data_IF_081636509542
#
_entry.id   IF_081636509542
#
_cell.length_a   1.000
_cell.length_b   1.000
_cell.length_c   1.000
_cell.angle_alpha   90.00
_cell.angle_beta   90.00
_cell.angle_gamma   90.00
#
_symmetry.space_group_name_H-M   'P 1'
#
loop_
_entity.id
_entity.type
_entity.pdbx_description
1 polymer ?
#
# COMPACT_ATOMS: atom_id res chain seq x y z
N UNK A 1 -71.82 -3.15 4.53
CA UNK A 1 -72.18 -2.39 5.72
C UNK A 1 -71.02 -1.31 5.78
N UNK A 2 -71.40 -0.08 5.55
CA UNK A 2 -70.80 1.18 6.41
C UNK A 2 -68.98 0.80 6.91
N UNK A 3 -68.30 1.59 5.99
CA UNK A 3 -67.55 3.26 6.42
C UNK A 3 -67.16 3.50 7.69
N UNK A 4 -66.02 3.68 8.27
CA UNK A 4 -66.29 4.96 8.68
C UNK A 4 -64.49 5.73 8.34
N UNK A 5 -64.96 6.70 7.76
CA UNK A 5 -63.45 7.69 7.11
C UNK A 5 -63.22 8.53 8.48
N UNK A 6 -61.88 8.98 8.32
CA UNK A 6 -61.38 9.96 8.97
C UNK A 6 -60.38 10.91 8.14
N UNK A 7 -60.78 12.42 8.26
CA UNK A 7 -59.65 13.45 7.36
C UNK A 7 -59.50 14.10 8.43
N UNK A 8 -57.90 14.92 8.42
CA UNK A 8 -57.95 16.22 8.16
C UNK A 8 -56.56 16.05 8.93
N UNK A 9 -55.17 17.04 8.64
CA UNK A 9 -55.14 17.76 7.43
C UNK A 9 -53.89 18.49 7.72
N UNK A 10 -52.91 18.78 7.42
CA UNK A 10 -51.42 19.49 7.73
C UNK A 10 -51.14 20.76 7.85
N UNK A 11 -50.06 21.42 8.70
CA UNK A 11 -50.38 22.49 9.16
C UNK A 11 -48.94 23.17 8.63
N UNK A 12 -48.53 23.56 7.70
CA UNK A 12 -47.57 24.39 6.66
C UNK A 12 -47.37 25.77 7.85
N UNK A 13 -45.90 26.07 8.40
CA UNK A 13 -45.38 26.87 8.81
C UNK A 13 -44.20 27.08 7.45
N UNK A 14 -44.11 28.43 7.18
CA UNK A 14 -43.07 29.10 6.67
C UNK A 14 -42.82 29.95 8.01
N UNK A 15 -41.08 30.63 8.31
CA UNK A 15 -41.17 31.80 8.73
C UNK A 15 -39.89 31.85 7.97
N UNK A 16 -39.35 32.99 7.83
CA UNK A 16 -38.08 33.58 7.29
C UNK A 16 -37.16 34.34 8.40
N UNK A 17 -36.25 34.51 8.65
CA UNK A 17 -35.39 35.77 8.25
C UNK A 17 -34.01 35.62 9.40
N UNK A 18 -32.84 35.35 8.80
CA UNK A 18 -31.51 35.70 9.24
C UNK A 18 -30.78 35.96 10.47
N UNK A 19 -30.21 35.37 10.84
CA UNK A 19 -28.17 35.84 11.18
C UNK A 19 -27.49 34.79 10.50
N UNK A 20 -26.73 36.43 9.39
CA UNK A 20 -25.28 35.81 8.87
C UNK A 20 -24.59 35.67 10.17
N UNK A 21 -23.49 34.81 10.16
CA UNK A 21 -22.22 34.86 11.18
C UNK A 21 -21.34 34.23 10.09
N UNK A 22 -20.73 34.86 8.71
CA UNK A 22 -19.56 34.52 8.70
C UNK A 22 -18.58 34.02 9.94
N UNK A 23 -17.77 32.38 9.87
CA UNK A 23 -16.84 32.41 10.18
C UNK A 23 -15.38 31.53 9.28
N UNK A 24 -14.85 32.24 8.39
CA UNK A 24 -14.35 31.65 7.46
C UNK A 24 -12.85 31.38 8.54
N UNK A 25 -12.25 29.95 7.00
CA UNK A 25 -10.71 29.66 7.59
C UNK A 25 -10.85 28.45 8.38
N UNK A 26 -10.42 27.68 8.73
CA UNK A 26 -8.76 27.41 8.14
C UNK A 26 -9.00 25.84 7.12
N UNK A 27 -8.67 26.49 5.69
CA UNK A 27 -8.05 25.52 4.98
C UNK A 27 -6.78 25.56 5.27
N UNK A 28 -6.30 24.65 5.58
CA UNK A 28 -4.76 23.99 5.86
C UNK A 28 -3.97 23.19 4.44
N UNK A 29 -4.21 24.31 3.82
CA UNK A 29 -3.22 23.67 2.63
C UNK A 29 -2.08 22.78 3.02
N UNK A 30 -2.20 21.62 3.38
CA UNK A 30 -0.96 20.53 3.33
C UNK A 30 -0.55 20.49 1.93
N UNK A 31 0.87 21.36 2.52
CA UNK A 31 1.82 21.12 0.68
C UNK A 31 1.83 19.74 1.00
N UNK A 32 1.51 19.54 -0.71
CA UNK A 32 1.26 18.32 -1.13
C UNK A 32 3.17 18.46 -1.71
N UNK A 33 4.39 17.77 -2.20
CA UNK A 33 5.03 18.16 -2.46
C UNK A 33 5.05 16.55 -3.41
N UNK A 34 5.68 17.05 -4.41
CA UNK A 34 5.78 16.13 -5.85
C UNK A 34 7.01 15.69 -5.11
N UNK A 35 7.28 14.32 -5.31
CA UNK A 35 8.48 13.49 -5.56
C UNK A 35 8.84 13.97 -7.10
N UNK A 36 10.25 14.87 -7.38
CA UNK A 36 10.19 15.47 -8.65
C UNK A 36 10.84 13.88 -9.38
N UNK A 37 10.85 13.81 -10.61
CA UNK A 37 11.30 12.73 -11.53
C UNK A 37 12.74 13.18 -11.56
N UNK A 38 13.67 13.01 -10.78
CA UNK A 38 15.00 12.48 -10.78
C UNK A 38 15.49 13.12 -11.75
N UNK A 39 15.92 13.88 -11.97
CA UNK A 39 17.49 15.00 -13.03
C UNK A 39 18.20 13.92 -13.42
N UNK A 40 17.93 13.46 -14.53
CA UNK A 40 18.73 13.07 -15.35
C UNK A 40 19.67 14.42 -16.01
N UNK A 41 21.12 14.12 -15.87
CA UNK A 41 22.05 15.52 -16.37
C UNK A 41 22.01 14.74 -17.76
N UNK A 42 21.55 15.11 -19.17
CA UNK A 42 21.52 14.89 -20.51
C UNK A 42 22.85 14.75 -20.01
N UNK A 43 23.85 13.62 -21.09
CA UNK A 43 24.72 13.36 -21.57
C UNK A 43 25.53 12.10 -21.98
N UNK A 44 25.34 11.83 -23.07
CA UNK A 44 25.34 10.43 -23.44
C UNK A 44 26.63 9.66 -22.63
N UNK A 45 26.09 8.39 -22.28
CA UNK A 45 27.24 7.61 -21.84
C UNK A 45 25.63 6.49 -21.09
N UNK A 46 25.84 5.25 -21.49
CA UNK A 46 25.46 3.99 -20.81
C UNK A 46 24.53 3.82 -19.55
N UNK A 47 23.60 3.55 -19.59
CA UNK A 47 22.57 3.23 -18.63
C UNK A 47 23.43 2.52 -17.40
N UNK A 48 23.36 2.82 -15.95
CA UNK A 48 23.62 2.60 -15.03
C UNK A 48 23.70 1.25 -15.08
N UNK A 49 24.38 0.34 -15.62
CA UNK A 49 24.69 -1.03 -14.79
C UNK A 49 25.03 -1.24 -13.37
N UNK A 50 23.69 -2.04 -12.99
CA UNK A 50 23.65 -2.59 -11.58
C UNK A 50 25.04 -2.68 -11.14
N UNK A 51 25.62 -2.02 -10.23
CA UNK A 51 26.96 -2.67 -9.54
C UNK A 51 26.98 -4.09 -9.20
N UNK A 52 28.05 -4.33 -9.49
CA UNK A 52 28.45 -5.90 -9.52
C UNK A 52 29.23 -5.97 -8.12
N UNK A 53 27.72 -6.85 -7.18
CA UNK A 53 27.96 -7.08 -6.30
C UNK A 53 28.92 -8.46 -6.32
N UNK A 54 30.24 -8.24 -6.44
CA UNK A 54 31.73 -8.76 -5.80
C UNK A 54 32.44 -7.97 -5.48
N UNK A 55 32.56 -7.76 -4.11
CA UNK A 55 33.35 -6.99 -2.85
C UNK A 55 33.39 -7.06 -1.96
N UNK A 56 34.40 -7.23 -1.18
CA UNK A 56 34.48 -8.09 -0.06
C UNK A 56 34.14 -6.58 1.16
N UNK A 57 34.06 -6.13 1.54
CA UNK A 57 34.30 -5.05 2.53
C UNK A 57 33.05 -3.92 2.18
N UNK A 58 31.97 -4.43 2.65
CA UNK A 58 30.70 -3.64 2.78
C UNK A 58 30.33 -3.43 4.17
N UNK A 59 30.16 -2.30 5.15
CA UNK A 59 29.91 -1.80 6.19
C UNK A 59 28.92 -1.57 6.59
N UNK A 60 27.92 -2.55 6.15
CA UNK A 60 26.32 -3.31 6.20
C UNK A 60 26.03 -4.56 6.11
N UNK A 61 26.71 -5.35 6.54
CA UNK A 61 26.42 -6.75 6.96
C UNK A 61 25.62 -6.58 7.72
N UNK A 62 24.73 -7.28 7.26
CA UNK A 62 23.66 -7.64 8.35
C UNK A 62 23.96 -8.94 8.81
N UNK A 63 23.53 -9.65 10.25
CA UNK A 63 24.33 -10.62 10.62
C UNK A 63 23.77 -11.38 9.95
N UNK A 64 23.93 -12.93 9.25
CA UNK A 64 22.97 -13.75 8.44
C UNK A 64 22.65 -14.31 9.27
N UNK A 65 21.26 -14.21 9.75
CA UNK A 65 20.21 -15.24 10.18
C UNK A 65 20.05 -16.27 9.26
N UNK A 66 20.84 -17.52 9.62
CA UNK A 66 20.73 -18.25 9.46
C UNK A 66 19.19 -19.15 9.15
N UNK A 67 18.28 -19.35 8.20
CA UNK A 67 17.25 -19.51 8.06
C UNK A 67 17.63 -21.23 7.64
N UNK A 68 17.84 -21.57 9.08
CA UNK A 68 17.71 -23.14 8.90
C UNK A 68 16.46 -23.69 7.77
N UNK A 69 16.17 -23.60 6.56
CA UNK A 69 15.30 -24.32 6.10
C UNK A 69 15.02 -26.16 6.68
N UNK A 70 14.68 -26.16 7.49
CA UNK A 70 14.03 -27.69 7.89
C UNK A 70 12.65 -27.59 7.59
N UNK A 71 12.46 -28.29 6.44
CA UNK A 71 11.11 -28.92 5.91
C UNK A 71 10.42 -29.94 6.35
N UNK A 72 10.06 -30.17 7.81
CA UNK A 72 9.69 -31.02 8.06
C UNK A 72 8.90 -30.45 10.13
N UNK A 73 9.17 -29.25 10.64
CA UNK A 73 9.00 -29.35 11.71
C UNK A 73 7.23 -28.49 12.49
N UNK A 74 6.94 -28.72 12.98
CA UNK A 74 5.68 -28.56 13.88
C UNK A 74 5.81 -26.93 14.01
N UNK A 75 4.61 -26.05 13.82
CA UNK A 75 4.70 -24.50 13.74
C UNK A 75 5.09 -24.27 15.16
N UNK A 76 6.45 -23.50 14.60
CA UNK A 76 7.19 -22.76 15.34
C UNK A 76 6.98 -22.46 16.85
N UNK A 77 5.44 -21.81 16.94
CA UNK A 77 4.64 -21.14 17.52
C UNK A 77 4.67 -22.29 19.16
N UNK A 78 4.67 -23.12 18.55
CA UNK A 78 4.40 -24.63 20.10
C UNK A 78 5.60 -24.85 20.72
N UNK A 79 6.72 -24.36 20.09
CA UNK A 79 8.31 -23.77 21.23
C UNK A 79 8.33 -23.13 22.00
N UNK A 80 6.92 -22.36 22.36
CA UNK A 80 7.07 -20.97 23.50
C UNK A 80 6.04 -22.02 24.63
N UNK A 81 6.86 -22.36 25.59
CA UNK A 81 6.64 -22.87 27.21
C UNK A 81 5.46 -21.85 27.59
N UNK A 82 5.54 -20.45 27.79
CA UNK A 82 4.98 -19.50 28.17
C UNK A 82 4.11 -18.69 27.51
N UNK A 83 2.48 -18.31 27.92
CA UNK A 83 1.61 -17.64 27.68
C UNK A 83 2.58 -15.63 27.09
N UNK A 84 3.60 -15.41 27.63
CA UNK A 84 4.39 -13.96 27.41
C UNK A 84 5.22 -14.77 26.41
N UNK A 85 6.00 -15.52 26.04
CA UNK A 85 7.05 -15.57 24.97
C UNK A 85 6.43 -16.31 23.94
N UNK A 86 4.85 -16.98 23.95
CA UNK A 86 4.31 -16.93 22.41
C UNK A 86 3.71 -15.21 22.46
N UNK A 87 3.21 -14.77 22.92
CA UNK A 87 2.42 -13.16 22.62
C UNK A 87 3.78 -12.23 21.90
N UNK A 88 5.18 -12.67 22.69
CA UNK A 88 6.06 -11.46 22.15
C UNK A 88 6.61 -12.30 20.67
N UNK A 89 6.81 -13.46 20.36
CA UNK A 89 6.18 -14.34 19.38
C UNK A 89 5.71 -13.58 18.18
N UNK A 90 4.34 -14.05 18.61
CA UNK A 90 3.34 -13.32 17.81
C UNK A 90 3.52 -11.88 16.91
N UNK A 91 3.70 -11.09 17.81
CA UNK A 91 4.13 -9.63 17.89
C UNK A 91 5.09 -9.50 17.15
N UNK A 92 6.18 -10.16 17.38
CA UNK A 92 7.11 -10.12 15.70
C UNK A 92 7.00 -10.38 14.72
N UNK A 93 6.30 -11.07 14.73
CA UNK A 93 5.63 -11.83 13.29
C UNK A 93 4.85 -11.27 12.33
N UNK A 94 4.00 -10.38 13.05
CA UNK A 94 3.76 -9.40 13.01
C UNK A 94 3.42 -8.25 12.28
N UNK A 95 5.10 -7.79 13.04
CA UNK A 95 5.80 -6.96 12.60
C UNK A 95 6.40 -6.95 11.26
N UNK A 96 6.70 -7.62 11.54
CA UNK A 96 7.65 -8.78 9.90
C UNK A 96 6.91 -8.77 8.85
N UNK A 97 5.64 -9.04 8.94
CA UNK A 97 4.60 -9.30 7.81
C UNK A 97 4.66 -7.75 7.56
N UNK A 98 4.31 -7.09 8.39
CA UNK A 98 3.71 -5.39 8.05
C UNK A 98 4.57 -4.64 7.25
N UNK A 99 6.45 -4.80 7.52
CA UNK A 99 7.24 -4.89 7.16
C UNK A 99 7.47 -5.16 5.84
N UNK A 100 7.09 -6.48 5.16
CA UNK A 100 7.20 -7.11 4.36
C UNK A 100 6.35 -6.32 3.11
N UNK A 101 4.92 -6.11 3.89
CA UNK A 101 3.69 -5.72 2.96
C UNK A 101 4.03 -4.13 2.61
N UNK A 102 5.02 -3.53 3.17
CA UNK A 102 5.05 -2.30 3.17
C UNK A 102 6.34 -1.95 1.91
N UNK A 103 7.73 -3.07 2.34
CA UNK A 103 8.69 -3.48 1.42
C UNK A 103 8.18 -3.44 -0.06
N UNK A 104 7.44 -4.62 0.09
CA UNK A 104 6.71 -4.82 -0.94
C UNK A 104 6.23 -3.26 -2.47
N UNK A 105 5.54 -3.06 -1.57
CA UNK A 105 4.86 -1.73 -2.60
C UNK A 105 5.42 -0.45 -2.37
N UNK A 106 6.50 -0.18 -1.22
CA UNK A 106 7.42 0.57 -1.72
C UNK A 106 8.03 0.12 -2.89
N UNK A 107 8.66 -0.92 -3.15
CA UNK A 107 9.26 -1.69 -4.55
C UNK A 107 8.52 -0.92 -6.20
N UNK A 108 7.00 -1.86 -5.66
CA UNK A 108 6.73 -1.14 -6.70
C UNK A 108 6.42 0.41 -7.27
N UNK A 109 6.00 1.24 -6.57
CA UNK A 109 6.03 2.42 -6.43
C UNK A 109 7.44 2.42 -6.99
N UNK A 110 8.66 2.40 -6.19
CA UNK A 110 9.67 2.93 -6.98
C UNK A 110 10.15 2.28 -8.32
N UNK A 111 9.58 1.15 -8.36
CA UNK A 111 9.52 0.52 -10.29
C UNK A 111 9.20 1.28 -11.32
N UNK A 112 7.80 2.03 -10.73
CA UNK A 112 7.22 2.60 -11.64
C UNK A 112 7.93 4.40 -11.72
N UNK A 113 8.46 4.92 -10.73
CA UNK A 113 9.10 6.17 -10.87
C UNK A 113 10.35 6.37 -11.98
N UNK A 114 11.23 4.71 -11.49
CA UNK A 114 12.46 4.68 -11.70
C UNK A 114 12.53 4.38 -13.05
N UNK A 115 11.25 3.60 -13.85
CA UNK A 115 11.40 2.98 -15.09
C UNK A 115 10.02 3.86 -16.38
N UNK A 116 8.76 4.60 -15.33
CA UNK A 116 7.73 4.82 -15.77
C UNK A 116 7.44 6.20 -15.82
N UNK A 117 8.81 6.88 -15.12
CA UNK A 117 8.14 7.96 -14.97
C UNK A 117 7.23 8.57 -13.73
N UNK A 118 6.63 7.79 -13.45
CA UNK A 118 5.98 7.68 -12.62
C UNK A 118 5.93 9.36 -11.40
N UNK A 119 4.90 9.81 -11.25
CA UNK A 119 4.97 10.71 -10.13
C UNK A 119 4.14 10.28 -8.68
N UNK A 120 4.61 9.89 -7.79
CA UNK A 120 3.41 10.19 -6.72
C UNK A 120 3.89 11.16 -5.85
N UNK A 121 2.31 11.59 -5.18
CA UNK A 121 2.42 12.54 -4.67
C UNK A 121 1.46 12.20 -2.65
N UNK A 122 2.38 12.65 -1.73
CA UNK A 122 2.07 12.17 -0.04
C UNK A 122 1.43 13.26 0.17
N UNK A 123 0.59 12.74 1.49
CA UNK A 123 -0.01 14.04 2.40
C UNK A 123 1.38 13.47 3.12
N UNK A 124 2.04 14.34 4.10
CA UNK A 124 2.98 14.72 4.72
C UNK A 124 2.24 13.73 6.23
N UNK A 125 3.20 12.61 6.52
CA UNK A 125 2.63 11.31 7.36
C UNK A 125 3.15 11.19 8.45
N UNK A 126 2.59 11.01 9.75
CA UNK A 126 3.85 10.98 10.96
C UNK A 126 4.60 9.35 11.29
N UNK A 127 5.73 9.21 11.42
CA UNK A 127 6.69 8.01 11.56
C UNK A 127 6.17 6.87 11.93
N UNK A 128 6.05 5.61 11.93
CA UNK A 128 5.67 4.62 12.60
C UNK A 128 7.21 4.20 13.68
N UNK A 129 6.65 3.81 14.95
CA UNK A 129 7.90 3.45 15.94
C UNK A 129 8.33 2.48 15.58
N UNK A 130 7.60 1.23 15.17
CA UNK A 130 8.19 0.20 15.26
C UNK A 130 8.22 -1.06 13.98
N UNK A 131 7.34 -0.04 13.16
CA UNK A 131 7.27 -0.67 11.76
C UNK A 131 8.00 -0.06 10.65
N UNK A 132 8.07 -0.02 9.26
CA UNK A 132 8.42 0.88 8.57
C UNK A 132 6.79 1.60 8.06
N UNK A 133 6.37 2.22 7.64
CA UNK A 133 4.99 2.99 7.26
C UNK A 133 5.21 2.69 5.89
N UNK A 134 3.80 1.86 5.80
CA UNK A 134 3.30 1.47 4.95
C UNK A 134 2.69 3.01 4.09
N UNK A 135 3.27 3.48 2.83
CA UNK A 135 3.06 4.77 2.63
C UNK A 135 1.76 4.72 1.37
N UNK A 136 0.42 5.03 1.80
CA UNK A 136 -0.20 5.60 0.71
C UNK A 136 -0.47 6.43 -0.27
N UNK A 137 -0.12 6.99 -1.50
CA UNK A 137 0.53 8.00 -2.35
C UNK A 137 -0.87 8.38 -2.11
N UNK A 138 -1.59 9.76 -1.92
CA UNK A 138 -3.10 10.51 -2.07
C UNK A 138 -2.79 10.68 -3.68
N UNK A 139 -1.89 10.94 -4.48
CA UNK A 139 -2.24 10.63 -5.90
C UNK A 139 -1.18 10.69 -6.71
N UNK A 140 -1.58 9.61 -7.84
CA UNK A 140 -0.03 9.15 -8.57
C UNK A 140 -0.65 10.14 -10.15
N UNK A 141 0.53 9.85 -10.76
CA UNK A 141 0.47 10.78 -12.24
C UNK A 141 1.29 9.65 -13.16
N UNK A 142 1.04 8.93 -14.29
CA UNK A 142 1.67 7.82 -15.21
C UNK A 142 0.56 8.66 -16.42
N UNK A 143 1.84 9.01 -17.52
CA UNK A 143 1.75 8.99 -18.75
C UNK A 143 0.35 10.33 -19.12
N UNK A 144 0.63 11.20 -18.22
CA UNK A 144 0.00 12.82 -18.50
C UNK A 144 -1.45 12.11 -17.12
N UNK A 145 -1.69 10.84 -17.22
CA UNK A 145 -2.83 10.63 -16.30
C UNK A 145 -2.90 11.11 -14.81
N UNK A 146 -3.70 11.49 -14.46
CA UNK A 146 -3.81 11.62 -12.99
C UNK A 146 -4.51 10.86 -12.11
N UNK A 147 -4.97 10.47 -10.82
CA UNK A 147 -5.61 8.79 -10.47
C UNK A 147 -5.35 9.24 -9.14
N UNK A 148 -6.24 9.72 -8.47
CA UNK A 148 -6.45 9.85 -7.14
C UNK A 148 -6.28 8.64 -6.38
N UNK A 149 -6.26 9.01 -4.88
CA UNK A 149 -6.51 7.34 -3.58
C UNK A 149 -7.66 6.84 -4.37
N UNK A 150 -8.98 7.61 -4.31
CA UNK A 150 -9.90 6.57 -4.24
C UNK A 150 -10.15 5.57 -6.06
N UNK A 151 -9.73 6.10 -7.11
CA UNK A 151 -9.54 5.69 -8.31
C UNK A 151 -8.69 4.72 -8.30
N UNK A 152 -7.46 4.72 -7.47
CA UNK A 152 -6.49 3.53 -7.70
C UNK A 152 -7.28 2.52 -6.72
N UNK A 153 -8.27 2.76 -5.51
CA UNK A 153 -8.65 2.11 -4.79
C UNK A 153 -9.95 1.08 -5.85
N UNK A 154 -10.53 2.10 -6.36
CA UNK A 154 -11.52 1.20 -7.50
C UNK A 154 -10.53 0.22 -8.21
N UNK A 155 -9.59 0.80 -9.15
CA UNK A 155 -9.22 -0.28 -9.79
C UNK A 155 -8.24 -1.28 -9.26
N UNK A 156 -7.86 -1.15 -8.44
CA UNK A 156 -7.07 -2.31 -7.36
C UNK A 156 -8.71 -3.65 -6.92
N UNK A 157 -9.82 -2.90 -6.45
CA UNK A 157 -10.56 -3.70 -6.22
C UNK A 157 -11.34 -4.58 -7.29
N UNK A 158 -11.31 -3.61 -8.02
CA UNK A 158 -11.77 -4.63 -9.30
C UNK A 158 -11.05 -5.14 -9.99
N UNK A 159 -9.74 -5.15 -10.11
CA UNK A 159 -8.61 -6.11 -10.37
C UNK A 159 -8.94 -7.64 -9.46
N UNK A 160 -8.67 -7.17 -8.32
CA UNK A 160 -9.06 -8.68 -7.46
C UNK A 160 -9.89 -9.09 -7.37
N UNK A 161 -11.06 -8.35 -7.54
CA UNK A 161 -12.61 -9.22 -8.12
C UNK A 161 -12.24 -10.17 -9.35
N UNK A 162 -12.44 -9.33 -10.58
CA UNK A 162 -11.81 -9.77 -11.95
C UNK A 162 -11.08 -11.20 -11.72
N UNK A 163 -9.84 -11.21 -10.94
CA UNK A 163 -9.14 -12.43 -10.50
C UNK A 163 -9.63 -13.41 -9.66
N UNK A 164 -10.72 -13.43 -9.15
CA UNK A 164 -11.52 -13.97 -8.11
C UNK A 164 -10.27 -14.48 -6.97
N UNK A 165 -9.90 -12.91 -6.31
CA UNK A 165 -9.22 -13.23 -5.07
C UNK A 165 -9.92 -13.05 -4.30
N UNK A 166 -11.08 -11.72 -4.58
CA UNK A 166 -11.73 -11.18 -3.29
C UNK A 166 -13.15 -11.27 -3.83
N UNK A 167 -14.29 -11.50 -3.11
CA UNK A 167 -15.94 -10.93 -3.34
C UNK A 167 -15.59 -9.44 -2.69
N UNK A 168 -16.57 -9.10 -3.67
CA UNK A 168 -16.62 -7.44 -3.61
C UNK A 168 -17.37 -6.69 -1.90
N UNK A 169 -16.31 -6.58 -1.12
CA UNK A 169 -17.08 -6.74 0.31
C UNK A 169 -17.67 -5.21 0.48
N UNK A 170 -19.26 -5.03 0.28
CA UNK A 170 -20.21 -4.17 0.92
C UNK A 170 -19.58 -3.17 2.37
N UNK A 171 -19.86 -1.95 1.70
CA UNK A 171 -19.07 -1.25 2.74
C UNK A 171 -19.63 -0.39 4.14
N UNK A 172 -20.97 -1.17 4.23
CA UNK A 172 -21.85 -0.78 5.07
C UNK A 172 -21.37 -0.74 6.53
N UNK A 173 -20.64 -1.50 7.27
CA UNK A 173 -19.88 -1.77 8.48
C UNK A 173 -18.65 -1.84 8.33
N UNK A 174 -17.76 -1.68 7.85
CA UNK A 174 -16.39 -1.52 8.41
C UNK A 174 -15.60 -0.52 9.22
N UNK A 175 -15.52 -1.01 10.52
CA UNK A 175 -14.52 -0.50 10.75
C UNK A 175 -13.05 0.49 10.31
N UNK A 176 -13.19 1.20 11.08
CA UNK A 176 -11.71 3.14 10.26
C UNK A 176 -10.61 2.30 10.27
N UNK A 177 -10.28 1.01 10.87
CA UNK A 177 -9.06 0.32 10.51
C UNK A 177 -9.47 -0.68 9.79
N UNK A 178 -10.73 -1.35 9.40
CA UNK A 178 -10.63 -1.88 8.07
C UNK A 178 -10.91 -1.26 7.32
N UNK A 179 -11.43 -0.56 6.87
CA UNK A 179 -11.38 0.23 5.05
C UNK A 179 -9.73 0.72 5.59
N UNK A 180 -9.02 1.56 6.37
CA UNK A 180 -7.63 1.20 6.21
C UNK A 180 -6.83 0.20 5.82
N UNK A 181 -6.84 -0.66 6.03
CA UNK A 181 -6.24 -2.20 5.67
C UNK A 181 -7.45 -3.15 4.27
N UNK A 182 -8.28 -2.93 3.80
CA UNK A 182 -8.58 -2.52 2.99
C UNK A 182 -8.25 -1.77 1.38
N UNK A 183 -8.18 -0.51 1.80
CA UNK A 183 -7.50 1.31 1.26
C UNK A 183 -5.66 0.26 0.99
N UNK A 184 -4.55 -0.20 1.92
CA UNK A 184 -3.81 -0.79 1.84
C UNK A 184 -3.99 -1.48 0.36
N UNK A 185 -4.70 -2.70 1.15
CA UNK A 185 -4.50 -3.85 0.08
C UNK A 185 -5.24 -3.43 -1.12
N UNK A 186 -6.17 -2.55 -1.66
CA UNK A 186 -6.68 -2.09 -2.87
C UNK A 186 -5.46 -1.27 -3.78
N UNK A 187 -4.89 -0.50 -3.02
CA UNK A 187 -3.86 0.28 -3.63
C UNK A 187 -2.52 -0.64 -3.65
N UNK A 188 -2.29 -1.55 -3.23
CA UNK A 188 -1.29 -2.71 -3.70
C UNK A 188 -1.79 -3.35 -5.00
N UNK A 189 -3.12 -3.66 -4.88
CA UNK A 189 -3.93 -4.22 -6.56
C UNK A 189 -3.81 -3.28 -7.56
N UNK A 190 -3.90 -1.93 -7.22
CA UNK A 190 -4.04 -1.28 -8.53
C UNK A 190 -2.37 -0.88 -8.73
N UNK A 191 -1.83 -0.66 -7.83
CA UNK A 191 0.06 -0.99 -8.66
C UNK A 191 0.17 -2.11 -9.82
N UNK A 192 0.07 -3.09 -8.74
CA UNK A 192 0.17 -4.62 -9.85
C UNK A 192 -0.83 -4.54 -11.40
N UNK A 193 -2.02 -4.07 -10.87
CA UNK A 193 -2.72 -3.92 -12.49
C UNK A 193 -2.02 -2.97 -13.23
N UNK A 194 -1.92 -1.61 -12.57
CA UNK A 194 -0.78 -1.11 -13.75
C UNK A 194 0.53 -1.50 -14.11
N UNK A 195 1.01 -1.93 -13.57
CA UNK A 195 2.65 -2.87 -13.23
C UNK A 195 2.76 -4.12 -14.78
N UNK A 196 0.96 -4.86 -14.63
CA UNK A 196 0.30 -5.97 -15.69
C UNK A 196 0.22 -5.52 -17.13
N UNK A 197 -0.23 -4.34 -17.05
CA UNK A 197 -0.54 -3.29 -18.09
C UNK A 197 0.47 -2.54 -18.57
N UNK A 198 2.00 -2.63 -18.38
CA UNK A 198 2.92 -1.79 -18.43
C UNK A 198 3.59 -3.32 -18.65
N UNK A 199 3.09 -4.30 -19.15
CA UNK A 199 4.35 -5.28 -19.53
C UNK A 199 4.97 -6.79 -18.31
N UNK A 200 4.43 -6.33 -16.94
CA UNK A 200 5.01 -6.99 -16.33
C UNK A 200 3.95 -8.27 -15.70
N UNK A 201 4.51 -9.15 -15.52
CA UNK A 201 4.01 -10.60 -14.69
C UNK A 201 4.15 -10.35 -13.36
N UNK A 202 3.01 -11.48 -13.11
CA UNK A 202 3.31 -11.65 -11.45
C UNK A 202 3.33 -13.11 -11.29
N UNK A 203 3.86 -13.77 -9.90
CA UNK A 203 3.75 -14.71 -9.13
C UNK A 203 3.22 -14.50 -7.66
N UNK A 204 2.14 -15.24 -7.03
CA UNK A 204 1.47 -14.20 -6.13
C UNK A 204 1.31 -16.33 -5.16
N UNK A 205 1.14 -15.75 -4.00
CA UNK A 205 1.39 -16.54 -2.43
C UNK A 205 0.01 -17.11 -2.79
N UNK A 206 -0.12 -18.09 -2.67
CA UNK A 206 -1.99 -18.74 -2.77
C UNK A 206 -2.18 -18.00 -1.37
N UNK A 207 -3.71 -17.19 -1.37
CA UNK A 207 -4.48 -16.86 -0.45
C UNK A 207 -5.35 -18.23 -0.01
N UNK A 208 -5.12 -18.01 1.09
CA UNK A 208 -5.92 -19.16 1.93
C UNK A 208 -7.15 -18.95 2.03
N UNK A 209 -8.09 -19.81 1.23
CA UNK A 209 -9.65 -19.58 1.59
C UNK A 209 -10.38 -19.61 2.66
N UNK A 210 -11.04 -18.41 2.92
CA UNK A 210 -11.65 -17.95 4.18
C UNK A 210 -13.27 -17.37 3.65
N UNK A 211 -14.06 -18.44 4.14
CA UNK A 211 -15.44 -18.12 3.95
C UNK A 211 -15.51 -16.68 5.43
N UNK A 212 -16.55 -15.54 4.46
CA UNK A 212 -16.43 -14.18 5.57
C UNK A 212 -15.30 -13.79 5.35
N UNK A 213 -14.83 -13.36 4.38
CA UNK A 213 -13.50 -12.25 4.73
C UNK A 213 -13.90 -10.84 4.89
N UNK A 214 -13.32 -10.28 5.92
CA UNK A 214 -13.80 -8.48 6.84
C UNK A 214 -13.07 -7.61 5.96
N UNK A 215 -12.35 -7.82 5.09
CA UNK A 215 -11.69 -6.79 4.38
C UNK A 215 -10.60 -7.39 3.34
N UNK A 216 -10.79 -6.81 2.24
CA UNK A 216 -9.94 -7.09 1.09
C UNK A 216 -8.13 -7.78 1.53
N UNK A 217 -8.06 -8.58 0.44
CA UNK A 217 -7.06 -9.54 1.15
C UNK A 217 -5.58 -9.16 0.37
N UNK A 218 -4.91 -8.82 1.26
CA UNK A 218 -3.41 -8.16 0.63
C UNK A 218 -3.28 -9.68 -0.81
N UNK A 219 -2.76 -9.52 -1.38
CA UNK A 219 -1.86 -10.07 -2.09
C UNK A 219 -0.35 -10.00 -2.26
N UNK A 220 0.44 -10.85 -1.98
CA UNK A 220 1.53 -11.05 -2.06
C UNK A 220 2.58 -11.83 -2.68
N UNK A 221 3.29 -10.57 -3.49
CA UNK A 221 3.97 -11.27 -4.19
C UNK A 221 5.27 -12.27 -3.82
N UNK A 222 5.48 -13.01 -5.05
CA UNK A 222 6.15 -14.34 -4.82
C UNK A 222 7.55 -13.82 -6.03
N UNK A 223 6.69 -13.14 -6.95
CA UNK A 223 8.79 -12.97 -8.12
C UNK A 223 7.68 -12.14 -9.02
N UNK A 224 8.10 -11.17 -9.74
CA UNK A 224 8.18 -10.16 -10.80
C UNK A 224 8.70 -10.54 -11.73
N UNK A 225 8.17 -10.89 -13.13
CA UNK A 225 8.84 -10.47 -14.28
C UNK A 225 8.47 -9.32 -15.21
N UNK A 226 9.93 -9.26 -15.75
CA UNK A 226 9.93 -7.66 -15.84
C UNK A 226 9.55 -8.29 -17.78
N UNK A 227 9.42 -6.60 -18.38
CA UNK A 227 8.85 -6.95 -20.18
C UNK A 227 10.06 -7.46 -20.52
N UNK A 228 11.43 -7.25 -19.97
CA UNK A 228 12.79 -7.87 -20.82
C UNK A 228 12.80 -10.01 -20.62
N UNK A 229 12.08 -9.98 -20.48
CA UNK A 229 11.55 -11.38 -19.64
C UNK A 229 13.00 -11.64 -18.40
N UNK A 230 13.37 -10.79 -17.77
CA UNK A 230 14.05 -10.88 -16.61
C UNK A 230 13.13 -11.13 -14.82
N UNK A 231 13.52 -12.32 -14.36
CA UNK A 231 12.89 -12.59 -13.28
C UNK A 231 12.85 -12.12 -11.68
N UNK A 232 12.78 -11.61 -11.16
CA UNK A 232 13.29 -11.12 -9.51
C UNK A 232 12.07 -11.79 -8.50
N UNK A 233 13.50 -11.93 -7.93
CA UNK A 233 12.33 -12.70 -6.21
C UNK A 233 11.85 -11.53 -5.13
N UNK A 234 10.71 -12.00 -4.95
CA UNK A 234 10.31 -10.68 -3.62
C UNK A 234 11.20 -10.28 -3.13
N UNK A 235 12.53 -11.03 -2.64
CA UNK A 235 13.41 -10.64 -1.58
C UNK A 235 14.15 -9.25 -2.43
N UNK A 236 14.78 -9.36 -3.74
CA UNK A 236 14.82 -8.66 -4.49
C UNK A 236 14.20 -7.29 -4.88
N UNK A 237 12.75 -7.32 -5.31
CA UNK A 237 11.84 -6.60 -4.55
C UNK A 237 12.04 -5.62 -3.09
N UNK A 238 11.69 -6.21 -2.21
CA UNK A 238 11.78 -5.91 -1.07
C UNK A 238 13.16 -4.82 -0.47
N UNK A 239 14.19 -5.31 -1.53
CA UNK A 239 15.48 -4.36 -1.22
C UNK A 239 14.80 -3.23 -2.06
N UNK A 240 14.35 -3.22 -3.03
CA UNK A 240 14.38 -2.08 -3.53
C UNK A 240 13.46 -1.43 -2.99
N UNK A 241 12.58 -1.49 -2.12
CA UNK A 241 11.42 -1.07 -1.28
C UNK A 241 12.06 -0.47 0.04
N UNK A 242 13.04 -1.23 0.78
CA UNK A 242 13.83 -0.59 1.66
C UNK A 242 14.75 0.42 0.97
N UNK A 243 15.30 0.66 -0.09
CA UNK A 243 16.13 2.01 -0.58
C UNK A 243 14.86 3.18 -0.70
N UNK A 244 13.93 2.67 -1.66
CA UNK A 244 13.08 3.34 -1.31
C UNK A 244 12.74 4.35 -0.15
N UNK A 245 12.24 3.53 0.93
CA UNK A 245 12.00 4.21 2.27
C UNK A 245 13.51 4.84 2.75
N UNK A 246 14.36 4.49 2.41
CA UNK A 246 15.92 5.47 3.09
C UNK A 246 15.72 6.72 2.28
N UNK A 247 15.31 6.88 0.83
CA UNK A 247 14.86 7.82 0.37
C UNK A 247 13.84 8.75 1.21
N UNK A 248 13.29 8.31 1.31
CA UNK A 248 11.88 9.07 1.39
C UNK A 248 12.44 9.58 3.08
N UNK A 249 12.91 8.76 3.89
CA UNK A 249 13.12 9.30 5.25
C UNK A 249 14.46 10.34 5.48
N UNK A 250 15.17 10.34 4.18
CA UNK A 250 16.58 11.69 4.01
C UNK A 250 15.44 12.87 3.54
N UNK A 251 14.39 12.66 2.48
CA UNK A 251 13.44 14.01 2.25
C UNK A 251 12.73 14.33 3.20
N UNK A 252 12.17 13.80 4.44
CA UNK A 252 11.54 14.23 5.17
C UNK A 252 12.31 14.68 6.12
N UNK A 253 13.34 14.34 6.77
CA UNK A 253 14.07 15.75 7.46
C UNK A 253 14.92 16.41 6.78
N UNK A 254 14.82 16.78 5.85
CA UNK A 254 14.94 17.91 4.85
C UNK A 254 14.48 19.06 5.25
N UNK A 255 12.97 18.70 4.93
CA UNK A 255 11.65 19.45 5.25
C UNK A 255 11.40 19.72 6.70
N UNK A 256 12.39 19.07 7.40
CA UNK A 256 11.84 19.63 8.90
C UNK A 256 12.87 20.50 9.44
#
# INVERSE_FOLDING_TARGET
MSLQTTQYQPIDRDFSSTTESELTSSASNKETHPVPPFENPIGNTKLPTLPSFNGINNPFRCPNVVVNDDLNDKPLGSKFKTPAKRLSYLRERKILGRNEESEIIDGLQYLLIIRHHAVFYYVKEKRSKKTMKFRIPHSMELNDMKLGINELCEIGEKWLVERGLCERCLEKEKSQKRIQRSKEAEVNGALICIMDSLGYSFEFKKLKDKQNRKTTPFVKTVSITFPDGVNYSVEELKKVGRQYDAIMLQQDSRND
#
